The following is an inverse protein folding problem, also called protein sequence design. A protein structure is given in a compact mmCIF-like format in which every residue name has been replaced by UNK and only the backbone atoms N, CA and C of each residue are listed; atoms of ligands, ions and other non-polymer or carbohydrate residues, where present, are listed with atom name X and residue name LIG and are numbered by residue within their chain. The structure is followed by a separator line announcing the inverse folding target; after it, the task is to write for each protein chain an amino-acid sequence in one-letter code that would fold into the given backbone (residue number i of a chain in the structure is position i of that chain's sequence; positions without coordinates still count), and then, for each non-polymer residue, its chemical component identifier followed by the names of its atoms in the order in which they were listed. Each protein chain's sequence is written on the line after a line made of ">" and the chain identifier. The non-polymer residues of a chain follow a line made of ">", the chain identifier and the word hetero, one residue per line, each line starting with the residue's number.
data_IF_819324715304
#
_entry.id   IF_819324715304
#
_cell.length_a   1.000
_cell.length_b   1.000
_cell.length_c   1.000
_cell.angle_alpha   90.00
_cell.angle_beta   90.00
_cell.angle_gamma   90.00
#
_symmetry.space_group_name_H-M   'P 1'
#
loop_
_entity.id
_entity.type
_entity.pdbx_description
1 polymer ?
#
# COMPACT_ATOMS: atom_id res chain seq x y z
N UNK A 1 16.25 6.92 -14.26
CA UNK A 1 17.41 5.99 -13.47
C UNK A 1 16.29 6.27 -11.93
N UNK A 2 15.37 5.34 -11.67
CA UNK A 2 14.87 5.38 -10.53
C UNK A 2 16.39 5.80 -9.51
N UNK A 3 16.78 6.12 -8.39
CA UNK A 3 17.70 6.34 -7.31
C UNK A 3 16.88 5.28 -6.58
N UNK A 4 17.25 4.45 -6.68
CA UNK A 4 17.21 3.22 -5.32
C UNK A 4 17.98 4.22 -3.57
N UNK A 5 16.85 4.12 -3.05
CA UNK A 5 17.34 3.78 -1.51
C UNK A 5 16.27 3.61 -1.30
N UNK A 6 15.56 1.70 -0.92
CA UNK A 6 15.10 1.21 -0.44
C UNK A 6 15.88 0.82 0.44
N UNK A 7 15.32 1.11 1.71
CA UNK A 7 16.49 0.63 3.21
C UNK A 7 16.07 -0.81 3.18
N UNK A 8 16.95 -1.81 3.96
CA UNK A 8 16.59 -3.29 4.59
C UNK A 8 15.24 -3.49 4.49
N UNK A 9 14.01 -2.05 5.20
CA UNK A 9 12.82 -1.99 5.60
C UNK A 9 11.93 -2.17 4.34
N UNK A 10 12.04 -2.84 3.01
CA UNK A 10 11.28 -2.43 1.64
C UNK A 10 10.11 -1.48 1.33
N UNK A 11 10.29 -0.11 1.99
CA UNK A 11 9.37 1.22 1.13
C UNK A 11 9.91 1.50 0.14
N UNK A 12 9.01 1.84 -0.78
CA UNK A 12 9.50 2.54 -2.07
C UNK A 12 8.53 3.69 -1.93
N UNK A 13 9.45 4.92 -2.36
CA UNK A 13 8.68 6.30 -2.34
C UNK A 13 8.92 6.11 -3.93
N UNK A 14 7.58 7.20 -4.15
CA UNK A 14 7.50 7.46 -5.75
C UNK A 14 7.04 8.89 -5.89
N UNK A 15 7.03 10.12 -7.25
CA UNK A 15 6.35 10.62 -7.08
C UNK A 15 5.31 10.52 -8.33
N UNK A 16 4.68 11.40 -8.36
CA UNK A 16 3.97 11.36 -10.17
C UNK A 16 4.92 11.27 -11.33
N UNK A 17 5.75 11.84 -11.47
CA UNK A 17 6.76 11.94 -12.53
C UNK A 17 7.45 10.55 -12.77
N UNK A 18 7.96 9.86 -11.91
CA UNK A 18 7.96 8.31 -11.43
C UNK A 18 7.47 7.01 -11.97
N UNK A 19 5.77 7.43 -11.65
CA UNK A 19 4.76 7.07 -11.59
C UNK A 19 4.79 7.15 -12.96
N UNK A 20 4.41 8.26 -13.92
CA UNK A 20 3.82 8.17 -14.89
C UNK A 20 5.21 7.58 -15.94
N UNK A 21 6.58 8.05 -15.54
CA UNK A 21 7.77 7.11 -16.40
C UNK A 21 7.21 5.38 -15.70
N UNK A 22 7.26 5.07 -15.07
CA UNK A 22 6.90 3.36 -15.11
C UNK A 22 6.08 2.97 -16.27
N UNK A 23 5.00 3.77 -16.21
CA UNK A 23 3.61 3.44 -16.70
C UNK A 23 4.58 3.28 -18.15
N UNK A 24 5.22 4.32 -19.13
CA UNK A 24 5.57 4.39 -20.52
C UNK A 24 6.84 3.30 -20.02
N UNK A 25 7.49 3.19 -19.27
CA UNK A 25 9.13 2.15 -19.66
C UNK A 25 8.80 0.99 -18.22
N UNK A 26 8.04 0.02 -18.56
CA UNK A 26 7.89 -0.51 -17.26
C UNK A 26 9.02 -1.01 -16.94
N UNK A 27 9.81 -1.37 -15.83
CA UNK A 27 10.86 -2.13 -15.49
C UNK A 27 11.08 -2.71 -16.15
N UNK A 28 12.39 -3.70 -16.81
CA UNK A 28 12.83 -4.38 -17.23
C UNK A 28 12.88 -5.66 -16.73
N UNK A 29 11.76 -6.36 -16.80
CA UNK A 29 11.95 -8.08 -15.88
C UNK A 29 13.26 -8.52 -16.27
N UNK A 30 14.29 -9.13 -15.18
CA UNK A 30 14.90 -9.84 -15.58
C UNK A 30 14.60 -11.11 -15.90
N UNK A 31 14.68 -11.19 -17.46
CA UNK A 31 13.94 -12.99 -17.55
C UNK A 31 15.22 -13.91 -17.21
N UNK A 32 15.58 -14.29 -15.52
CA UNK A 32 15.88 -15.40 -15.76
C UNK A 32 14.55 -16.27 -15.05
N UNK A 33 14.14 -16.71 -16.29
CA UNK A 33 13.41 -18.09 -16.36
C UNK A 33 12.55 -18.71 -15.18
N UNK A 34 12.21 -17.95 -14.15
CA UNK A 34 11.36 -18.76 -12.50
C UNK A 34 10.25 -17.45 -12.81
N UNK A 35 9.17 -17.67 -13.32
CA UNK A 35 7.76 -16.70 -13.05
C UNK A 35 7.90 -16.80 -11.62
N UNK A 36 7.40 -15.89 -11.29
CA UNK A 36 7.32 -15.30 -9.91
C UNK A 36 6.19 -15.95 -9.14
N UNK A 37 6.23 -16.95 -8.44
CA UNK A 37 4.96 -17.30 -8.14
C UNK A 37 5.05 -16.11 -7.07
N UNK A 38 3.52 -15.93 -7.17
CA UNK A 38 2.61 -14.41 -6.33
C UNK A 38 2.06 -15.39 -5.50
N UNK A 39 2.01 -15.21 -3.99
CA UNK A 39 0.70 -15.51 -3.02
C UNK A 39 -0.29 -15.26 -3.15
N UNK A 40 -1.29 -16.14 -2.66
CA UNK A 40 -2.56 -15.52 -2.40
C UNK A 40 -2.63 -14.39 -1.37
N UNK A 41 -3.14 -13.40 -1.92
CA UNK A 41 -3.16 -12.21 -1.10
C UNK A 41 -4.50 -11.58 -0.77
N UNK A 42 -4.54 -11.49 0.58
CA UNK A 42 -6.00 -10.56 1.21
C UNK A 42 -5.52 -9.10 1.01
N UNK A 43 -6.48 -7.89 0.40
CA UNK A 43 -6.38 -6.86 0.01
C UNK A 43 -7.53 -6.23 0.88
N UNK A 44 -7.13 -4.97 1.61
CA UNK A 44 -8.29 -3.98 1.96
C UNK A 44 -7.85 -2.39 1.52
N UNK A 45 -8.66 -2.20 1.05
CA UNK A 45 -8.56 -0.88 0.43
C UNK A 45 -9.79 0.33 1.40
N UNK A 46 -9.34 1.52 1.64
CA UNK A 46 -10.01 2.49 1.75
C UNK A 46 -9.96 3.58 1.23
N UNK A 47 -10.84 4.54 0.64
CA UNK A 47 -11.22 5.67 -0.02
C UNK A 47 -11.94 6.92 0.67
N UNK A 48 -11.33 7.99 0.38
CA UNK A 48 -12.12 8.79 0.36
C UNK A 48 -12.19 9.85 -0.69
N UNK A 49 -13.17 10.23 -1.58
CA UNK A 49 -12.64 11.79 -2.80
C UNK A 49 -12.21 13.06 -2.34
N UNK A 50 -12.51 13.05 -1.07
CA UNK A 50 -11.55 14.35 -0.95
C UNK A 50 -11.45 14.25 1.29
N UNK A 51 -10.37 14.81 1.78
CA UNK A 51 -10.24 14.24 3.06
C UNK A 51 -9.17 16.03 3.90
N UNK A 52 -9.79 16.28 4.45
CA UNK A 52 -8.82 17.32 4.99
C UNK A 52 -8.28 17.12 6.38
N UNK A 53 -7.14 17.55 6.49
CA UNK A 53 -6.34 17.18 7.44
C UNK A 53 -6.05 18.20 8.32
N UNK A 54 -6.00 18.11 9.85
CA UNK A 54 -5.86 19.35 10.59
C UNK A 54 -5.20 20.12 10.40
N UNK A 55 -3.87 20.28 9.46
CA UNK A 55 -3.35 20.88 9.56
C UNK A 55 -3.57 22.21 8.41
N UNK A 56 -4.87 21.74 7.40
CA UNK A 56 -6.04 22.23 6.83
C UNK A 56 -5.23 21.63 5.36
N UNK A 57 -4.45 20.80 5.17
CA UNK A 57 -4.39 20.45 3.86
C UNK A 57 -5.37 19.43 3.29
N UNK A 58 -5.58 19.88 1.85
CA UNK A 58 -6.71 19.07 1.25
C UNK A 58 -6.45 18.01 0.37
N UNK A 59 -6.66 16.38 0.94
CA UNK A 59 -6.36 15.23 0.16
C UNK A 59 -7.64 14.99 -1.33
N UNK A 60 -6.94 15.19 -2.44
CA UNK A 60 -8.03 14.48 -3.17
C UNK A 60 -7.75 13.18 -3.62
N UNK A 61 -8.73 12.15 -3.81
CA UNK A 61 -8.90 10.80 -4.11
C UNK A 61 -7.95 10.28 -3.27
N UNK A 62 -7.44 10.12 -2.06
CA UNK A 62 -6.82 9.95 -1.04
C UNK A 62 -7.20 7.80 -1.13
N UNK A 63 -6.30 7.13 -0.88
CA UNK A 63 -6.36 6.07 -0.97
C UNK A 63 -5.37 4.91 -0.57
N UNK A 64 -5.75 4.05 0.73
CA UNK A 64 -5.12 3.50 1.07
C UNK A 64 -5.45 1.64 1.15
N UNK A 65 -4.74 1.35 0.85
CA UNK A 65 -4.41 -0.38 0.19
C UNK A 65 -3.57 -1.04 1.40
N UNK A 66 -3.86 -1.84 2.05
CA UNK A 66 -3.24 -3.00 2.76
C UNK A 66 -3.47 -4.60 2.42
N UNK A 67 -1.96 -5.01 1.91
CA UNK A 67 -2.07 -6.43 1.16
C UNK A 67 -0.72 -7.06 1.98
N UNK A 68 -1.91 -8.11 2.30
CA UNK A 68 -1.51 -8.97 2.99
C UNK A 68 -1.03 -10.51 2.65
N UNK A 69 -0.44 -11.55 2.58
CA UNK A 69 -0.37 -13.20 2.30
C UNK A 69 -1.25 -13.28 2.80
N UNK A 70 -1.92 -14.14 2.61
CA UNK A 70 -3.50 -15.41 3.05
C UNK A 70 -2.73 -16.36 3.98
N UNK A 71 -1.28 -16.74 3.60
CA UNK A 71 -0.58 -17.31 4.49
C UNK A 71 -0.05 -17.06 5.81
N UNK A 72 -0.10 -15.48 6.32
CA UNK A 72 0.30 -14.70 7.17
C UNK A 72 -0.96 -14.42 7.52
N UNK A 73 -1.84 -14.07 7.32
CA UNK A 73 -3.37 -13.90 7.85
C UNK A 73 -4.12 -14.84 8.84
N UNK A 74 -3.67 -15.62 8.76
CA UNK A 74 -4.00 -16.47 9.72
C UNK A 74 -3.45 -16.45 10.89
N UNK A 75 -2.49 -16.40 10.91
CA UNK A 75 -1.64 -15.69 12.05
C UNK A 75 -2.23 -13.99 13.03
N UNK A 76 -2.54 -13.47 11.65
CA UNK A 76 -3.00 -12.10 12.44
C UNK A 76 -4.57 -12.23 12.94
N UNK A 77 -4.90 -13.61 12.78
CA UNK A 77 -6.79 -13.64 12.61
C UNK A 77 -6.76 -13.29 14.48
N UNK A 78 -5.92 -12.95 15.61
CA UNK A 78 -6.26 -12.19 16.31
C UNK A 78 -6.23 -10.70 17.12
N UNK A 79 -5.71 -10.66 15.53
CA UNK A 79 -5.22 -9.08 15.69
C UNK A 79 -6.09 -8.23 14.62
N UNK A 80 -6.63 -8.75 13.53
CA UNK A 80 -7.35 -8.46 12.65
C UNK A 80 -7.93 -7.32 12.82
N UNK A 81 -8.24 -6.86 14.34
CA UNK A 81 -9.09 -5.48 14.53
C UNK A 81 -7.90 -4.62 15.04
N UNK A 82 -7.09 -4.87 14.81
CA UNK A 82 -5.53 -4.45 14.94
C UNK A 82 -5.04 -3.51 13.93
N UNK A 83 -5.70 -2.30 13.25
CA UNK A 83 -4.99 -1.25 11.87
C UNK A 83 -4.31 -0.84 12.50
N UNK A 84 -3.44 -1.02 14.21
CA UNK A 84 -2.30 -0.16 14.19
C UNK A 84 -0.89 -0.86 13.50
N UNK A 85 -0.71 -1.60 12.73
CA UNK A 85 0.06 -1.60 11.60
C UNK A 85 0.00 -0.50 10.49
N UNK A 86 -1.04 -0.33 10.31
CA UNK A 86 -1.62 0.35 8.76
C UNK A 86 -1.37 1.80 9.18
N UNK A 87 -1.12 2.24 10.45
CA UNK A 87 -0.89 3.76 10.59
C UNK A 87 0.19 4.11 11.00
N UNK A 88 1.29 2.87 11.77
CA UNK A 88 2.51 3.16 12.49
C UNK A 88 3.81 3.76 11.23
N UNK A 89 3.45 3.26 9.83
CA UNK A 89 4.80 3.44 9.31
C UNK A 89 4.97 4.68 8.45
N UNK A 90 3.92 5.62 8.30
CA UNK A 90 4.08 6.90 7.63
C UNK A 90 4.01 8.05 8.68
N UNK A 91 5.07 8.53 7.83
CA UNK A 91 5.40 10.40 8.32
C UNK A 91 4.24 11.32 7.92
N UNK A 92 4.14 12.13 9.05
CA UNK A 92 3.17 13.37 8.72
C UNK A 92 3.32 13.94 7.63
N UNK A 93 2.33 14.41 6.76
CA UNK A 93 0.65 14.20 7.02
C UNK A 93 0.41 12.91 6.82
N UNK A 94 0.71 11.90 6.08
CA UNK A 94 -0.21 10.67 5.62
C UNK A 94 -0.30 10.16 6.99
N UNK A 95 0.66 9.81 8.18
CA UNK A 95 -0.03 9.45 9.12
C UNK A 95 -1.20 9.34 9.59
N UNK A 96 -1.15 11.00 9.67
CA UNK A 96 -2.62 11.10 9.91
C UNK A 96 -3.68 11.25 9.05
N UNK A 97 -3.45 10.75 8.07
CA UNK A 97 -4.41 10.71 6.62
C UNK A 97 -5.02 9.00 6.65
N UNK A 98 -3.64 8.33 6.99
CA UNK A 98 -3.85 6.83 7.09
C UNK A 98 -5.07 7.04 8.47
N UNK A 99 -4.62 7.10 9.74
CA UNK A 99 -5.61 7.22 10.76
C UNK A 99 -6.93 7.27 10.59
N UNK A 100 -6.74 8.23 9.89
CA UNK A 100 -7.97 9.11 9.09
C UNK A 100 -8.96 8.02 8.25
N UNK A 101 -8.05 7.23 7.18
CA UNK A 101 -9.10 6.43 5.88
C UNK A 101 -9.38 5.45 6.79
N UNK A 102 -8.52 4.85 7.93
CA UNK A 102 -9.28 3.27 8.58
C UNK A 102 -10.24 3.08 9.06
N UNK A 103 -10.45 4.63 9.24
CA UNK A 103 -11.77 4.87 10.12
C UNK A 103 -13.38 4.86 9.44
N UNK A 104 -12.90 4.82 7.81
CA UNK A 104 -13.73 4.50 6.92
C UNK A 104 -14.55 3.18 6.63
N UNK A 105 -15.18 2.88 6.33
CA UNK A 105 -16.16 1.79 4.72
C UNK A 105 -14.43 1.00 4.48
N UNK A 106 -13.77 0.21 4.64
CA UNK A 106 -13.22 -1.26 3.76
C UNK A 106 -13.73 -1.70 2.81
N UNK A 107 -12.91 -1.87 1.44
CA UNK A 107 -13.40 -2.54 0.74
C UNK A 107 -12.15 -3.75 0.37
N UNK A 108 -12.96 -4.96 0.67
CA UNK A 108 -11.97 -6.12 1.36
C UNK A 108 -12.25 -6.86 -0.63
N UNK A 109 -11.01 -7.63 -1.16
CA UNK A 109 -10.54 -8.45 -1.92
C UNK A 109 -9.62 -9.21 -1.96
N UNK A 110 -9.95 -10.73 -2.32
CA UNK A 110 -8.80 -11.55 -2.32
C UNK A 110 -8.37 -11.62 -3.99
N UNK A 111 -7.65 -12.12 -3.59
CA UNK A 111 -6.57 -13.05 -5.03
C UNK A 111 -5.88 -13.77 -5.01
N UNK A 112 -6.21 -15.24 -5.46
CA UNK A 112 -5.43 -16.48 -5.83
C UNK A 112 -4.33 -16.21 -6.51
N UNK A 113 -3.45 -17.11 -5.65
CA UNK A 113 -1.76 -17.44 -6.57
C UNK A 113 -1.75 -17.70 -7.91
N UNK A 114 -1.02 -17.17 -8.50
CA UNK A 114 -0.80 -17.50 -9.97
C UNK A 114 0.94 -17.91 -10.82
#
# INVERSE_FOLDING_TARGET
>A
MIRHLCPPSGVLCMNRGQLEELRVKPLSASYTLKRTLVPALSMRLWYAPQMELPDGIVLKGATLVAIVPIGLARFASKEMSDVSWISSPFEEPYGTAAKMLVKRRTYCLEMNSF
#
